data_IF_519870258079
#
_entry.id   IF_519870258079
#
_cell.length_a   1.000
_cell.length_b   1.000
_cell.length_c   1.000
_cell.angle_alpha   90.00
_cell.angle_beta   90.00
_cell.angle_gamma   90.00
#
_symmetry.space_group_name_H-M   'P 1'
#
loop_
_entity.id
_entity.type
_entity.pdbx_description
1 polymer ?
#
# COMPACT_ATOMS: atom_id res chain seq x y z
N UNK A 1 3.75 13.86 -26.48
CA UNK A 1 3.49 14.21 -25.57
C UNK A 1 4.29 15.42 -24.23
N UNK A 2 3.90 16.89 -24.34
CA UNK A 2 4.60 17.69 -23.24
C UNK A 2 5.04 17.43 -22.32
N UNK A 3 3.53 16.80 -21.45
CA UNK A 3 3.36 16.71 -20.25
C UNK A 3 4.27 15.66 -19.84
N UNK A 4 4.33 14.45 -20.32
CA UNK A 4 5.33 13.41 -20.28
C UNK A 4 6.71 13.59 -20.01
N UNK A 5 7.63 14.33 -21.85
CA UNK A 5 8.41 14.83 -21.59
C UNK A 5 8.61 15.41 -20.61
N UNK A 6 7.69 16.45 -20.32
CA UNK A 6 8.36 17.14 -19.16
C UNK A 6 8.74 16.39 -17.58
N UNK A 7 7.78 15.68 -17.10
CA UNK A 7 7.88 14.58 -15.82
C UNK A 7 9.34 13.66 -15.97
N UNK A 8 9.55 13.50 -17.68
CA UNK A 8 10.68 12.70 -17.68
C UNK A 8 12.21 13.61 -17.77
N UNK A 9 11.93 14.81 -17.92
CA UNK A 9 13.29 15.29 -17.32
C UNK A 9 13.27 15.85 -15.97
N UNK A 10 12.10 16.29 -15.10
CA UNK A 10 12.36 16.24 -13.90
C UNK A 10 12.47 14.99 -13.12
N UNK A 11 11.94 14.06 -13.62
CA UNK A 11 12.91 12.48 -13.24
C UNK A 11 14.61 12.13 -13.48
N UNK A 12 14.87 12.42 -14.77
CA UNK A 12 16.41 12.72 -14.79
C UNK A 12 17.15 14.01 -14.14
N UNK A 13 16.32 15.11 -13.95
CA UNK A 13 16.91 16.25 -13.10
C UNK A 13 17.02 15.72 -11.53
N UNK A 14 15.80 15.09 -10.83
CA UNK A 14 15.72 14.62 -9.20
C UNK A 14 16.87 13.51 -8.88
N UNK A 15 17.17 12.46 -10.29
CA UNK A 15 18.12 11.67 -9.84
C UNK A 15 19.47 12.33 -10.04
N UNK A 16 19.76 13.59 -10.49
CA UNK A 16 21.03 13.76 -10.69
C UNK A 16 21.45 14.95 -9.25
N UNK A 17 20.21 14.72 -8.58
CA UNK A 17 20.37 15.83 -6.89
C UNK A 17 20.00 16.81 -7.24
N UNK A 18 19.41 17.73 -8.43
CA UNK A 18 18.51 19.00 -8.57
C UNK A 18 17.71 18.90 -7.50
N UNK A 19 17.22 20.09 -6.74
CA UNK A 19 16.26 20.27 -6.00
C UNK A 19 15.10 20.90 -6.24
N UNK A 20 15.65 21.67 -7.07
CA UNK A 20 14.18 22.61 -7.99
C UNK A 20 13.49 21.60 -8.73
N UNK A 21 14.09 20.26 -9.31
CA UNK A 21 12.70 19.58 -10.23
C UNK A 21 12.13 18.70 -9.17
N UNK A 22 13.30 18.21 -7.74
CA UNK A 22 12.04 17.30 -6.82
C UNK A 22 10.72 18.62 -6.56
N UNK A 23 11.26 19.88 -6.02
CA UNK A 23 10.40 20.59 -5.45
C UNK A 23 9.16 21.18 -6.63
N UNK A 24 9.54 20.85 -8.27
CA UNK A 24 8.52 20.99 -9.30
C UNK A 24 7.68 19.47 -8.79
N UNK A 25 8.56 18.66 -8.90
CA UNK A 25 7.65 16.96 -8.69
C UNK A 25 6.58 17.08 -7.28
N UNK A 26 7.33 17.49 -6.62
CA UNK A 26 5.95 17.95 -5.84
C UNK A 26 4.73 18.40 -5.52
N UNK A 27 5.03 19.73 -6.92
CA UNK A 27 3.95 20.72 -7.11
C UNK A 27 2.93 19.89 -8.31
N UNK A 28 3.39 18.90 -8.73
CA UNK A 28 3.05 17.93 -9.69
C UNK A 28 1.88 16.90 -8.55
N UNK A 29 2.01 16.92 -7.44
CA UNK A 29 1.13 15.43 -7.16
C UNK A 29 -0.58 16.42 -6.18
N UNK A 30 -0.29 17.78 -6.82
CA UNK A 30 -1.53 18.77 -5.99
C UNK A 30 -3.05 17.93 -6.67
N UNK A 31 -3.93 17.85 -5.62
CA UNK A 31 -5.52 17.67 -5.92
C UNK A 31 -5.62 18.41 -7.33
N UNK A 32 -6.20 18.00 -8.12
CA UNK A 32 -6.66 18.80 -9.37
C UNK A 32 -5.93 18.51 -10.61
N UNK A 33 -4.47 18.41 -10.59
CA UNK A 33 -3.79 17.34 -11.59
C UNK A 33 -4.33 16.18 -12.40
N UNK A 34 -4.06 16.03 -13.44
CA UNK A 34 -4.33 14.42 -13.90
C UNK A 34 -3.74 13.09 -12.84
N UNK A 35 -4.04 12.13 -12.56
CA UNK A 35 -4.14 11.43 -11.86
C UNK A 35 -2.41 10.67 -11.76
N UNK A 36 -2.31 10.28 -13.45
CA UNK A 36 -1.09 9.55 -14.21
C UNK A 36 0.15 10.83 -13.66
N UNK A 37 -0.10 12.03 -13.52
CA UNK A 37 0.68 13.07 -13.25
C UNK A 37 0.98 13.14 -12.09
N UNK A 38 0.05 13.35 -11.16
CA UNK A 38 0.46 13.17 -9.90
C UNK A 38 1.13 12.04 -9.38
N UNK A 39 0.72 10.95 -9.66
CA UNK A 39 1.57 9.30 -9.64
C UNK A 39 3.05 9.68 -9.99
N UNK A 40 3.27 10.08 -10.95
CA UNK A 40 4.64 10.12 -11.58
C UNK A 40 5.23 11.47 -10.57
N UNK A 41 4.57 12.45 -10.22
CA UNK A 41 5.74 13.30 -9.08
C UNK A 41 5.81 12.92 -7.56
N UNK A 42 4.85 11.83 -7.45
CA UNK A 42 4.95 10.98 -6.52
C UNK A 42 6.31 9.87 -6.56
N UNK A 43 6.53 9.45 -7.52
CA UNK A 43 7.83 8.39 -8.11
C UNK A 43 9.33 8.97 -7.81
N UNK A 44 8.81 10.15 -8.95
CA UNK A 44 10.04 10.98 -8.49
C UNK A 44 10.41 11.61 -7.06
N UNK A 45 9.82 11.77 -6.08
CA UNK A 45 9.52 12.46 -4.85
C UNK A 45 10.45 11.05 -3.91
N UNK A 46 9.52 9.64 -4.18
CA UNK A 46 10.25 8.55 -3.42
C UNK A 46 11.70 8.18 -4.08
N UNK A 47 11.98 8.21 -4.77
CA UNK A 47 12.93 7.40 -5.87
C UNK A 47 14.23 8.64 -5.49
N UNK A 48 13.55 9.86 -4.69
CA UNK A 48 15.22 11.08 -4.76
C UNK A 48 15.97 10.59 -3.57
N UNK A 49 15.34 10.15 -1.96
CA UNK A 49 15.72 10.49 -0.79
C UNK A 49 15.07 9.57 0.01
N UNK A 50 15.95 8.95 0.47
CA UNK A 50 15.74 7.28 0.94
C UNK A 50 15.19 7.42 2.56
N UNK A 51 15.78 8.83 3.40
CA UNK A 51 15.24 9.48 4.50
C UNK A 51 13.55 10.13 4.72
N UNK A 52 13.13 10.56 3.29
CA UNK A 52 11.91 10.63 3.34
C UNK A 52 11.04 10.43 2.35
N UNK A 53 11.50 9.06 2.30
CA UNK A 53 10.67 7.92 1.48
C UNK A 53 9.10 7.65 2.68
N UNK A 54 9.34 7.29 4.13
CA UNK A 54 8.69 6.88 4.47
C UNK A 54 7.43 7.72 4.70
N UNK A 55 8.42 9.04 4.81
CA UNK A 55 6.96 10.14 5.57
C UNK A 55 5.87 10.84 3.98
N UNK A 56 6.82 10.67 3.23
CA UNK A 56 6.15 10.84 1.53
C UNK A 56 5.09 9.88 1.23
N UNK A 57 5.42 8.44 1.75
CA UNK A 57 4.53 7.96 1.53
C UNK A 57 3.13 7.41 2.97
N UNK A 58 3.52 7.89 4.05
CA UNK A 58 2.05 8.09 5.15
C UNK A 58 1.82 9.06 4.39
N UNK A 59 2.16 10.52 4.00
CA UNK A 59 1.43 11.23 3.24
C UNK A 59 0.27 10.87 2.43
N UNK A 60 1.03 10.33 1.73
CA UNK A 60 0.30 9.51 0.35
C UNK A 60 -0.86 8.57 0.38
N UNK A 61 -0.87 8.17 1.64
CA UNK A 61 -1.97 6.48 1.92
C UNK A 61 -3.55 8.02 2.59
N UNK A 62 -3.06 9.02 3.24
CA UNK A 62 -4.23 10.00 3.43
C UNK A 62 -5.21 10.40 2.56
N UNK A 63 -4.47 10.14 1.04
CA UNK A 63 -5.17 10.68 -0.42
C UNK A 63 -6.67 10.08 0.09
N UNK A 64 -7.77 11.03 -0.95
CA UNK A 64 -9.14 10.69 -1.22
C UNK A 64 -8.60 9.24 -2.38
N UNK A 65 -7.73 10.21 -3.25
CA UNK A 65 -7.73 9.29 -4.85
C UNK A 65 -7.12 7.68 -4.18
N UNK A 66 -7.99 6.70 -4.38
CA UNK A 66 -7.33 5.93 -4.17
C UNK A 66 -6.19 4.87 -5.27
N UNK A 67 -6.12 5.53 -6.67
CA UNK A 67 -5.31 4.97 -7.73
C UNK A 67 -3.88 5.45 -7.70
N UNK A 68 -3.99 6.80 -6.74
CA UNK A 68 -2.63 7.69 -6.11
C UNK A 68 -2.22 6.75 -5.16
N UNK A 69 -3.31 6.38 -3.50
CA UNK A 69 -2.72 5.60 -2.41
C UNK A 69 -2.03 4.08 -3.22
N UNK A 70 -2.90 3.44 -4.62
CA UNK A 70 -2.26 2.06 -5.13
C UNK A 70 -0.60 2.65 -5.57
N UNK A 71 -0.77 3.94 -6.15
CA UNK A 71 0.95 3.95 -7.06
C UNK A 71 1.54 4.14 -5.89
N UNK A 72 1.13 4.57 -4.63
CA UNK A 72 2.45 5.34 -3.73
C UNK A 72 2.77 3.62 -3.24
N UNK A 73 1.82 2.52 -2.84
CA UNK A 73 2.17 1.31 -2.28
C UNK A 73 3.04 1.03 -3.41
N UNK A 74 2.65 0.71 -4.54
CA UNK A 74 3.62 0.27 -5.21
C UNK A 74 4.70 0.47 -5.57
N UNK A 75 5.26 1.66 -6.05
CA UNK A 75 6.46 2.62 -5.46
C UNK A 75 7.07 2.15 -4.38
N UNK A 76 6.50 1.78 -3.18
CA UNK A 76 6.65 1.81 -1.72
C UNK A 76 7.53 0.04 -1.92
N UNK A 77 7.18 -0.72 -2.80
CA UNK A 77 6.91 -2.08 -3.32
C UNK A 77 8.64 -2.30 -3.33
N UNK A 78 9.31 -0.95 -4.20
CA UNK A 78 10.73 -0.75 -4.59
C UNK A 78 12.18 -0.59 -3.50
N UNK A 79 11.17 -0.32 -2.26
CA UNK A 79 12.69 -0.11 -0.92
C UNK A 79 11.57 -0.68 0.18
N UNK A 80 10.70 -1.40 0.51
CA UNK A 80 9.77 -2.25 0.99
C UNK A 80 10.68 -3.15 2.02
N UNK A 81 10.58 -2.87 3.42
CA UNK A 81 11.07 -3.68 4.39
C UNK A 81 9.92 -3.83 5.82
N UNK A 82 10.54 -4.67 6.83
CA UNK A 82 10.01 -4.68 7.79
C UNK A 82 9.55 -3.61 8.73
N UNK A 83 10.36 -2.40 8.87
CA UNK A 83 10.46 -1.26 9.39
C UNK A 83 9.69 -0.46 8.73
N UNK A 84 9.59 -0.54 7.15
CA UNK A 84 8.16 0.54 6.40
C UNK A 84 7.05 -0.18 6.78
N UNK A 85 6.89 -1.70 6.92
CA UNK A 85 5.49 -2.63 6.80
C UNK A 85 4.75 -2.08 8.00
N UNK A 86 5.92 -1.92 9.28
CA UNK A 86 5.37 -1.60 10.87
C UNK A 86 4.99 -0.19 10.62
N UNK A 87 5.94 0.93 10.15
CA UNK A 87 5.17 2.44 9.99
C UNK A 87 3.74 2.39 9.33
N UNK A 88 3.79 1.88 8.60
CA UNK A 88 2.34 1.53 7.02
C UNK A 88 1.29 1.30 8.31
N UNK A 89 1.49 0.10 8.76
CA UNK A 89 0.16 -0.54 9.91
C UNK A 89 0.08 0.54 10.95
N UNK A 90 1.67 0.78 12.15
CA UNK A 90 0.99 1.85 12.69
C UNK A 90 0.26 3.44 12.46
N UNK A 91 0.33 3.57 11.24
CA UNK A 91 -0.58 4.32 10.65
C UNK A 91 -2.04 4.14 10.58
N UNK A 92 -2.40 3.39 10.02
CA UNK A 92 -3.61 2.39 9.84
C UNK A 92 -4.63 3.35 10.77
N UNK A 93 -4.57 3.04 11.81
CA UNK A 93 -5.73 3.92 12.69
C UNK A 93 -6.21 5.14 12.62
N UNK A 94 -5.46 5.80 11.60
CA UNK A 94 -5.68 7.34 11.43
C UNK A 94 -6.29 7.03 10.16
N UNK A 95 -6.42 6.37 9.68
CA UNK A 95 -6.89 6.20 7.88
C UNK A 95 -8.29 5.99 7.47
N UNK A 96 -8.40 6.23 6.52
CA UNK A 96 -10.01 6.04 6.06
C UNK A 96 -9.58 4.13 6.00
N UNK A 97 -11.32 3.49 5.95
CA UNK A 97 -11.10 1.81 5.55
C UNK A 97 -10.95 1.60 4.13
N UNK A 98 -11.17 2.53 3.56
CA UNK A 98 -10.77 2.68 1.88
C UNK A 98 -9.09 2.33 2.03
N UNK A 99 -8.64 3.07 2.74
CA UNK A 99 -6.83 3.75 2.58
C UNK A 99 -6.21 1.84 3.45
N UNK A 100 -7.15 1.62 4.59
CA UNK A 100 -6.61 0.11 4.93
C UNK A 100 -6.76 -0.89 4.30
N UNK A 101 -7.69 -0.75 3.48
CA UNK A 101 -8.23 -1.62 2.27
C UNK A 101 -7.01 -1.93 1.37
N UNK A 102 -6.48 -1.02 0.79
CA UNK A 102 -5.38 -0.93 -0.04
C UNK A 102 -4.29 -1.58 0.77
N UNK A 103 -3.48 -0.94 2.16
CA UNK A 103 -2.53 -1.10 2.54
C UNK A 103 -2.87 -2.53 3.20
N UNK A 104 -3.95 -3.34 3.33
CA UNK A 104 -3.60 -4.55 3.73
C UNK A 104 -3.71 -5.71 2.69
N UNK A 105 -4.53 -5.12 1.62
CA UNK A 105 -4.09 -5.64 0.07
C UNK A 105 -2.69 -6.18 -0.29
N UNK A 106 -2.11 -4.70 -0.13
CA UNK A 106 -0.81 -4.65 -0.64
C UNK A 106 0.41 -5.26 0.70
N UNK A 107 0.25 -5.57 2.10
CA UNK A 107 0.74 -6.26 2.87
C UNK A 107 0.64 -8.41 2.28
N UNK A 108 -0.61 -8.32 2.18
CA UNK A 108 -1.00 -9.60 1.77
C UNK A 108 -0.05 -9.68 0.18
N UNK A 109 -0.33 -8.99 -0.92
CA UNK A 109 0.50 -9.04 -2.10
C UNK A 109 2.40 -9.26 -2.31
N UNK A 110 2.70 -8.39 -0.51
CA UNK A 110 3.88 -8.58 -0.50
C UNK A 110 4.40 -9.66 0.70
N UNK A 111 3.55 -10.82 0.76
CA UNK A 111 3.88 -11.29 2.04
C UNK A 111 4.63 -11.50 3.07
N UNK A 112 3.88 -9.95 3.91
CA UNK A 112 4.42 -9.25 4.78
C UNK A 112 4.00 -9.89 6.30
N UNK A 113 4.79 -10.95 6.36
CA UNK A 113 4.68 -12.04 7.38
C UNK A 113 4.94 -11.04 8.86
N UNK A 114 5.54 -10.18 8.70
CA UNK A 114 6.15 -9.51 10.17
C UNK A 114 4.31 -8.80 10.10
N UNK A 115 4.05 -8.57 9.44
CA UNK A 115 2.40 -7.46 9.94
C UNK A 115 1.42 -8.66 9.78
N UNK A 116 1.28 -9.94 9.88
CA UNK A 116 0.55 -10.87 9.79
C UNK A 116 -0.58 -10.70 11.28
N UNK A 117 -0.30 -10.50 12.24
CA UNK A 117 -1.74 -10.16 13.22
C UNK A 117 -2.34 -8.77 12.97
N UNK A 118 -1.74 -8.32 12.20
CA UNK A 118 -2.30 -6.88 12.02
C UNK A 118 -3.21 -7.18 10.63
N UNK A 119 -3.15 -7.80 9.51
CA UNK A 119 -3.39 -8.17 8.83
C UNK A 119 -5.20 -9.40 9.40
N UNK A 120 -5.08 -9.97 10.52
CA UNK A 120 -5.38 -11.33 11.08
C UNK A 120 -6.66 -10.62 11.64
N UNK A 121 -6.02 -9.44 12.54
CA UNK A 121 -7.19 -8.78 13.20
C UNK A 121 -8.10 -8.07 12.41
N UNK A 122 -7.95 -7.44 11.57
CA UNK A 122 -8.51 -6.40 10.17
C UNK A 122 -10.02 -7.22 9.66
N UNK A 123 -9.57 -9.19 10.09
CA UNK A 123 -10.52 -10.14 9.55
C UNK A 123 -11.92 -9.70 10.54
N UNK A 124 -11.79 -8.95 11.58
CA UNK A 124 -13.01 -8.36 12.09
C UNK A 124 -13.44 -7.24 12.21
N UNK A 125 -13.24 -6.89 11.03
CA UNK A 125 -13.57 -5.11 10.44
C UNK A 125 -15.01 -4.95 10.54
N UNK A 126 -15.79 -4.18 10.80
CA UNK A 126 -17.22 -3.63 10.20
C UNK A 126 -17.44 -3.18 9.11
N UNK A 127 -16.42 -2.88 8.39
CA UNK A 127 -15.99 -2.41 7.13
C UNK A 127 -15.51 -3.87 6.14
N UNK A 128 -16.81 -3.98 5.36
CA UNK A 128 -16.90 -5.51 4.70
C UNK A 128 -15.76 -5.66 3.65
N UNK A 129 -15.42 -4.52 2.90
CA UNK A 129 -14.20 -4.66 1.80
C UNK A 129 -12.95 -5.01 2.47
N UNK A 130 -12.74 -4.33 3.79
CA UNK A 130 -11.63 -4.62 4.72
C UNK A 130 -11.53 -5.81 5.19
N UNK A 131 -12.40 -6.17 5.59
CA UNK A 131 -12.32 -8.14 6.16
C UNK A 131 -12.42 -8.83 5.03
N UNK A 132 -13.08 -8.85 4.13
CA UNK A 132 -12.54 -9.42 2.57
C UNK A 132 -11.09 -9.72 2.35
N UNK A 133 -10.78 -8.04 2.04
CA UNK A 133 -9.28 -7.64 1.84
C UNK A 133 -8.33 -8.77 2.96
N UNK A 134 -8.85 -8.43 3.87
CA UNK A 134 -7.65 -9.38 4.97
C UNK A 134 -7.55 -10.42 5.40
N UNK A 135 -9.15 -11.29 5.18
CA UNK A 135 -9.33 -13.02 4.45
C UNK A 135 -8.12 -13.40 3.42
N UNK A 136 -7.72 -12.55 2.09
CA UNK A 136 -7.39 -12.69 1.32
C UNK A 136 -5.97 -12.42 1.20
N UNK A 137 -5.53 -11.56 2.19
CA UNK A 137 -4.34 -11.23 2.79
C UNK A 137 -3.75 -12.22 3.28
N UNK A 138 -4.37 -12.64 4.72
CA UNK A 138 -4.21 -13.70 5.29
C UNK A 138 -3.01 -15.09 4.57
N UNK A 139 -4.47 -15.54 3.77
CA UNK A 139 -4.32 -16.61 2.91
C UNK A 139 -2.75 -16.41 1.95
N UNK A 140 -2.13 -15.34 1.85
CA UNK A 140 -0.94 -14.96 0.88
C UNK A 140 0.48 -14.90 2.14
N UNK A 141 -0.03 -13.94 2.98
CA UNK A 141 0.91 -14.14 3.73
C UNK A 141 1.39 -15.62 4.78
N UNK A 142 0.47 -16.15 4.60
CA UNK A 142 0.17 -17.97 5.45
C UNK A 142 0.70 -18.06 7.11
N UNK A 143 1.41 -18.86 7.11
CA UNK A 143 1.70 -19.08 9.07
C UNK A 143 0.35 -19.96 9.50
N UNK A 144 0.98 -20.61 10.78
CA UNK A 144 -0.43 -20.68 11.64
C UNK A 144 -1.16 -19.87 12.24
N UNK A 145 -1.03 -18.63 12.36
CA UNK A 145 -2.04 -17.94 13.02
C UNK A 145 -3.08 -17.48 12.03
N UNK A 146 -2.94 -17.30 11.05
CA UNK A 146 -3.02 -17.35 9.72
C UNK A 146 -4.19 -18.28 9.64
N UNK A 147 -3.78 -19.51 9.15
CA UNK A 147 -4.53 -20.58 9.01
C UNK A 147 -5.68 -20.78 9.90
N UNK A 148 -5.01 -20.73 11.18
CA UNK A 148 -6.27 -20.74 12.39
C UNK A 148 -7.29 -19.79 11.97
N UNK A 149 -6.86 -18.64 12.05
CA UNK A 149 -8.09 -17.19 11.48
C UNK A 149 -8.77 -17.58 10.61
N UNK A 150 -8.70 -17.81 9.76
CA UNK A 150 -9.27 -18.52 8.30
C UNK A 150 -10.02 -19.72 8.33
N UNK A 151 -9.34 -20.53 9.17
CA UNK A 151 -10.35 -21.61 9.44
C UNK A 151 -11.72 -21.33 9.94
N UNK A 152 -11.58 -20.39 11.45
CA UNK A 152 -12.46 -19.76 12.32
C UNK A 152 -13.75 -18.84 11.28
N UNK A 153 -12.99 -18.37 10.04
CA UNK A 153 -14.43 -17.92 9.38
C UNK A 153 -15.15 -18.52 8.41
N UNK A 154 -14.80 -20.18 8.45
CA UNK A 154 -15.89 -21.05 7.76
C UNK A 154 -16.75 -21.04 8.26
N UNK A 155 -17.51 -21.08 9.47
CA UNK A 155 -18.70 -21.07 10.04
C UNK A 155 -19.44 -19.88 10.02
N UNK A 156 -18.75 -18.70 9.20
CA UNK A 156 -19.56 -17.42 9.46
C UNK A 156 -20.00 -16.44 8.28
N UNK A 157 -20.06 -15.42 8.18
CA UNK A 157 -20.74 -14.96 7.18
C UNK A 157 -19.22 -14.58 5.60
N UNK A 158 -18.20 -15.02 5.77
CA UNK A 158 -17.50 -14.82 4.66
C UNK A 158 -16.57 -16.52 4.81
N UNK A 159 -17.12 -17.39 4.85
CA UNK A 159 -16.76 -18.80 4.55
C UNK A 159 -16.69 -18.90 3.34
N UNK A 160 -17.36 -18.31 2.18
CA UNK A 160 -16.65 -18.67 0.62
C UNK A 160 -15.18 -18.03 0.51
N UNK A 161 -15.16 -16.63 1.26
CA UNK A 161 -14.00 -16.35 0.84
C UNK A 161 -12.52 -17.16 1.94
N UNK A 162 -12.79 -17.54 2.89
CA UNK A 162 -12.03 -17.94 3.83
C UNK A 162 -11.79 -19.38 3.00
N UNK A 163 -12.70 -20.24 2.17
CA UNK A 163 -12.29 -21.35 1.75
C UNK A 163 -11.64 -21.00 0.78
N UNK A 164 -11.92 -19.84 -0.11
CA UNK A 164 -10.92 -19.95 -1.36
C UNK A 164 -9.29 -19.19 -0.68
N UNK A 165 -8.67 -18.36 -0.14
CA UNK A 165 -8.28 -18.39 0.69
C UNK A 165 -7.25 -19.13 1.01
N UNK A 166 -7.79 -20.11 1.98
CA UNK A 166 -7.29 -21.60 2.33
C UNK A 166 -6.92 -22.42 0.82
N UNK A 167 -7.77 -22.33 0.60
CA UNK A 167 -6.90 -23.49 -1.48
C UNK A 167 -6.32 -22.79 -1.68
N UNK A 168 -5.97 -21.32 -1.68
CA UNK A 168 -4.51 -20.84 -2.03
C UNK A 168 -3.34 -20.37 -1.26
N UNK A 169 -3.45 -21.48 -0.14
CA UNK A 169 -3.07 -20.98 1.28
C UNK A 169 -1.39 -21.57 0.98
N UNK A 170 -0.47 -20.77 1.14
CA UNK A 170 0.59 -21.27 1.08
C UNK A 170 1.30 -21.72 2.33
N UNK A 171 1.41 -23.37 2.73
CA UNK A 171 2.06 -23.48 4.10
C UNK A 171 2.94 -23.09 4.42
N UNK A 172 3.88 -22.22 3.77
CA UNK A 172 5.36 -21.98 4.74
C UNK A 172 5.51 -21.04 5.63
#
# INVERSE_FOLDING_TARGET
DATGAYVALLARLAAAGNSKAVAAAKALRKTGMPQNVRAAGLGIVLGTDAKKQTPELLAALKDADREYRCAALDFAGDFADDALYAAVVKKMPSLSDAAKTDIVSWLGARHAASQANAVIAAISSADEELALAAIRAAGKIGGQEALNALVAQLGGAHAKEASAALAAFNGK
#
